data_IF_777071401698
#
_entry.id   IF_777071401698
#
_cell.length_a   1.000
_cell.length_b   1.000
_cell.length_c   1.000
_cell.angle_alpha   90.00
_cell.angle_beta   90.00
_cell.angle_gamma   90.00
#
_symmetry.space_group_name_H-M   'P 1'
#
loop_
_entity.id
_entity.type
_entity.pdbx_description
1 polymer ?
#
# COMPACT_ATOMS: atom_id res chain seq x y z
N UNK A 1 1.17 -10.45 14.77
CA UNK A 1 0.91 -9.38 14.14
C UNK A 1 1.39 -9.09 12.92
N UNK A 2 1.19 -8.55 11.65
CA UNK A 2 2.07 -8.71 10.18
C UNK A 2 2.64 -6.89 10.23
N UNK A 3 3.12 -6.57 11.01
CA UNK A 3 4.06 -5.11 11.32
C UNK A 3 5.20 -5.54 10.47
N UNK A 4 5.76 -3.86 9.68
CA UNK A 4 6.84 -3.78 9.05
C UNK A 4 7.87 -2.60 9.56
N UNK A 5 9.11 -2.95 9.30
CA UNK A 5 9.78 -1.97 10.02
C UNK A 5 10.01 -0.89 8.79
N UNK A 6 9.90 0.44 9.51
CA UNK A 6 10.34 1.75 8.01
C UNK A 6 11.18 1.77 7.83
N UNK A 7 12.54 0.84 7.68
CA UNK A 7 13.67 0.77 7.13
C UNK A 7 12.81 -0.10 5.62
N UNK A 8 11.80 -1.42 5.91
CA UNK A 8 11.94 -1.83 4.46
C UNK A 8 10.89 -1.70 4.03
N UNK A 9 9.90 -0.72 4.59
CA UNK A 9 9.28 0.78 3.63
C UNK A 9 10.26 1.29 2.78
N UNK A 10 11.30 2.03 2.98
CA UNK A 10 12.25 3.03 2.63
C UNK A 10 12.89 2.01 1.96
N UNK A 11 13.44 1.23 2.56
CA UNK A 11 14.47 0.10 0.92
C UNK A 11 13.73 -0.19 -0.25
N UNK A 12 12.39 -0.36 -0.20
CA UNK A 12 11.21 -0.77 -1.13
C UNK A 12 10.71 0.19 -2.39
N UNK A 13 10.72 1.15 -1.98
CA UNK A 13 9.84 2.17 -1.90
C UNK A 13 10.74 3.62 -2.31
N UNK A 14 12.02 3.86 -1.83
CA UNK A 14 12.75 4.96 -1.57
C UNK A 14 12.09 6.10 -0.70
N UNK A 15 13.09 6.85 -0.67
CA UNK A 15 12.96 8.38 0.36
C UNK A 15 13.71 8.50 0.85
N UNK A 16 14.32 9.45 1.55
CA UNK A 16 15.11 9.70 3.11
C UNK A 16 14.32 9.44 4.18
N UNK A 17 14.28 8.18 5.03
CA UNK A 17 14.12 8.53 6.46
C UNK A 17 15.13 9.12 7.35
N UNK A 18 14.50 9.87 8.16
CA UNK A 18 14.42 10.94 9.56
C UNK A 18 13.81 10.07 10.47
N UNK A 19 14.57 8.88 11.20
CA UNK A 19 14.25 8.63 12.40
C UNK A 19 14.68 7.11 12.56
N UNK A 20 13.97 6.12 13.46
CA UNK A 20 14.54 4.44 13.53
C UNK A 20 14.06 3.67 12.54
N UNK A 21 14.89 3.31 11.88
CA UNK A 21 14.75 2.45 10.52
C UNK A 21 13.96 0.98 11.60
N UNK A 22 14.33 0.67 12.65
CA UNK A 22 13.71 -0.43 12.90
C UNK A 22 12.54 -0.38 13.95
N UNK A 23 11.83 1.23 13.90
CA UNK A 23 10.49 1.04 14.32
C UNK A 23 9.62 0.57 13.32
N UNK A 24 8.27 -0.04 13.94
CA UNK A 24 7.73 -0.84 13.03
C UNK A 24 6.49 -0.09 13.07
N UNK A 25 5.91 -0.81 11.73
CA UNK A 25 4.24 0.18 11.10
C UNK A 25 3.60 -1.41 11.32
N UNK A 26 2.39 -1.19 11.37
CA UNK A 26 1.50 -2.39 11.94
C UNK A 26 0.08 -1.74 10.34
N UNK A 27 0.15 -0.57 10.14
CA UNK A 27 -1.42 -0.54 9.11
C UNK A 27 -0.78 1.08 8.41
N UNK A 28 -1.45 1.16 7.47
CA UNK A 28 -1.47 1.92 6.81
C UNK A 28 -2.85 3.35 7.55
N UNK A 29 -2.92 4.57 8.14
CA UNK A 29 -4.39 5.23 8.05
C UNK A 29 -4.06 6.41 7.73
N UNK A 30 -5.38 7.41 7.35
CA UNK A 30 -5.73 8.57 7.06
C UNK A 30 -5.21 9.47 8.14
N UNK A 31 -4.61 11.07 8.43
CA UNK A 31 -3.78 11.60 9.23
C UNK A 31 -4.91 11.74 10.74
N UNK A 32 -5.86 11.45 10.30
CA UNK A 32 -7.05 11.55 11.39
C UNK A 32 -7.05 10.78 12.31
N UNK A 33 -6.60 9.46 11.31
CA UNK A 33 -7.05 8.27 12.61
C UNK A 33 -5.29 7.58 12.93
N UNK A 34 -4.87 8.16 12.17
CA UNK A 34 -2.74 7.77 12.42
C UNK A 34 -2.16 7.99 13.29
N UNK A 35 -2.10 6.60 14.41
CA UNK A 35 -1.66 6.56 15.66
C UNK A 35 -0.27 6.22 15.40
N UNK A 36 0.45 5.73 16.49
CA UNK A 36 2.15 5.71 16.47
C UNK A 36 2.35 4.23 15.87
N UNK A 37 1.38 3.34 15.75
CA UNK A 37 1.31 2.08 15.02
C UNK A 37 1.40 2.27 13.23
N UNK A 38 0.86 3.74 12.82
CA UNK A 38 0.54 3.88 11.94
C UNK A 38 1.33 4.77 10.57
N UNK A 39 1.54 4.42 9.66
CA UNK A 39 2.04 4.58 8.57
C UNK A 39 0.92 6.33 8.13
N UNK A 40 0.93 7.36 7.73
CA UNK A 40 0.41 8.17 7.30
C UNK A 40 1.42 9.72 6.29
N UNK A 41 0.56 10.50 5.61
CA UNK A 41 1.12 11.00 4.87
C UNK A 41 0.76 12.70 4.94
N UNK A 42 1.52 13.98 4.98
CA UNK A 42 1.31 15.13 4.90
C UNK A 42 1.26 16.08 3.74
N UNK A 43 1.04 16.03 3.33
CA UNK A 43 1.09 17.14 1.70
C UNK A 43 0.87 18.37 1.71
N UNK A 44 0.01 19.04 2.70
CA UNK A 44 -0.08 20.47 3.25
C UNK A 44 0.19 21.06 4.62
N UNK A 45 0.80 22.29 4.45
CA UNK A 45 0.95 22.94 6.22
C UNK A 45 0.04 23.13 6.82
N UNK A 46 -1.35 23.63 6.15
CA UNK A 46 -2.17 23.95 7.11
C UNK A 46 -2.76 22.24 8.46
N UNK A 47 -2.01 21.21 7.66
CA UNK A 47 -2.81 20.00 8.40
C UNK A 47 -1.36 19.48 9.86
N UNK A 48 -0.63 20.59 10.17
CA UNK A 48 0.15 20.54 11.18
C UNK A 48 -0.40 19.83 12.58
N UNK A 49 -1.82 20.89 12.84
CA UNK A 49 -2.73 20.97 14.12
C UNK A 49 -2.79 19.22 14.30
N UNK A 50 -3.13 18.94 13.12
CA UNK A 50 -3.68 17.12 13.07
C UNK A 50 -2.85 16.17 12.39
N UNK A 51 -1.86 16.69 12.43
CA UNK A 51 -0.35 15.58 12.52
C UNK A 51 -0.20 15.41 13.64
N UNK A 52 0.01 16.57 14.73
CA UNK A 52 0.64 16.84 15.94
C UNK A 52 -0.48 16.10 16.99
N UNK A 53 -1.99 16.35 16.95
CA UNK A 53 -3.06 15.77 17.40
C UNK A 53 -2.79 13.99 17.40
N UNK A 54 -2.80 13.85 16.35
CA UNK A 54 -3.03 12.18 15.45
C UNK A 54 -1.57 11.32 15.99
N UNK A 55 -0.80 12.12 16.41
CA UNK A 55 0.86 11.18 16.87
C UNK A 55 1.67 9.84 15.80
N UNK A 56 1.01 10.12 14.39
CA UNK A 56 1.51 8.71 13.70
C UNK A 56 2.98 8.64 13.78
N UNK A 57 3.02 7.01 13.98
CA UNK A 57 4.02 6.15 13.59
C UNK A 57 4.91 6.68 13.07
N UNK A 58 4.81 7.18 11.91
CA UNK A 58 5.58 7.45 10.35
C UNK A 58 4.55 8.71 9.80
N UNK A 59 5.39 9.32 9.33
CA UNK A 59 4.71 10.79 8.34
C UNK A 59 5.15 10.49 7.24
N UNK A 60 4.94 10.26 6.31
CA UNK A 60 5.39 10.77 4.23
C UNK A 60 5.35 12.25 4.25
N UNK A 61 6.30 13.15 3.83
CA UNK A 61 6.42 14.24 3.97
C UNK A 61 7.27 14.81 2.45
N UNK A 62 6.84 16.26 1.94
CA UNK A 62 8.09 17.12 1.44
C UNK A 62 8.76 17.50 1.66
N UNK A 63 10.24 17.64 1.51
CA UNK A 63 10.85 18.48 2.05
C UNK A 63 10.84 19.59 2.76
N UNK A 64 10.05 20.75 1.67
CA UNK A 64 9.01 21.66 2.01
C UNK A 64 8.57 21.53 3.61
N UNK A 65 8.16 20.40 3.64
CA UNK A 65 7.18 20.67 5.19
C UNK A 65 7.79 20.00 6.17
N UNK A 66 9.28 19.55 5.66
CA UNK A 66 9.71 18.65 7.29
C UNK A 66 9.76 19.51 8.21
N UNK A 67 10.22 21.27 8.05
CA UNK A 67 10.15 21.88 9.10
C UNK A 67 8.87 21.88 9.85
N UNK A 68 7.72 21.57 9.13
CA UNK A 68 5.98 21.58 9.58
C UNK A 68 5.77 20.86 10.24
N UNK A 69 6.92 20.00 10.86
CA UNK A 69 6.60 18.42 11.47
C UNK A 69 7.53 18.72 12.66
N UNK A 70 8.03 18.99 13.34
CA UNK A 70 8.81 19.27 14.25
C UNK A 70 8.90 18.37 15.40
N UNK A 71 7.67 17.54 15.94
CA UNK A 71 7.71 16.81 16.36
C UNK A 71 7.56 15.24 16.32
N UNK A 72 6.95 15.53 14.76
CA UNK A 72 7.07 14.08 14.19
C UNK A 72 8.39 13.15 14.46
N UNK A 73 8.24 12.32 15.38
CA UNK A 73 8.93 10.83 15.72
C UNK A 73 9.83 10.39 14.23
N UNK A 74 9.21 9.96 13.19
CA UNK A 74 9.71 9.37 12.49
C UNK A 74 9.23 9.95 10.75
N UNK A 75 10.16 10.50 10.09
CA UNK A 75 9.60 11.18 9.12
C UNK A 75 10.38 10.61 7.38
N UNK A 76 9.73 9.89 6.44
CA UNK A 76 9.99 9.65 5.04
C UNK A 76 10.07 11.04 4.09
N UNK A 77 10.46 11.31 3.89
CA UNK A 77 10.89 12.57 2.71
C UNK A 77 11.22 12.23 1.98
N UNK A 78 10.22 13.02 0.56
CA UNK A 78 9.84 12.36 -1.11
C UNK A 78 9.94 13.71 -1.22
N UNK A 79 10.30 14.14 -2.79
CA UNK A 79 9.86 15.14 -3.44
C UNK A 79 8.10 14.65 -3.85
N UNK A 80 7.28 13.52 -3.56
CA UNK A 80 6.16 13.46 -4.47
C UNK A 80 5.45 12.43 -3.26
N UNK A 81 4.91 12.95 -1.76
CA UNK A 81 4.12 12.90 -0.91
C UNK A 81 2.80 11.77 -1.60
N UNK A 82 2.12 12.06 -2.44
CA UNK A 82 1.02 11.34 -3.11
C UNK A 82 1.44 9.80 -3.64
N UNK A 83 2.46 10.07 -4.91
CA UNK A 83 3.00 9.46 -5.50
C UNK A 83 3.89 8.34 -4.55
N UNK A 84 4.07 8.51 -3.74
CA UNK A 84 5.15 7.73 -2.38
C UNK A 84 3.65 7.35 -1.84
N UNK A 85 2.84 7.95 -1.22
CA UNK A 85 1.59 6.89 -0.42
C UNK A 85 0.79 6.21 -1.51
N UNK A 86 0.89 6.60 -2.50
CA UNK A 86 0.21 5.69 -3.37
C UNK A 86 0.85 4.13 -3.96
N UNK A 87 2.13 4.26 -3.95
CA UNK A 87 3.13 2.89 -3.93
C UNK A 87 3.30 2.33 -2.76
N UNK A 88 3.04 2.83 -1.48
CA UNK A 88 3.33 2.80 0.07
C UNK A 88 1.79 1.66 -0.06
N UNK A 89 0.95 1.64 -0.39
CA UNK A 89 -0.45 1.48 -0.15
C UNK A 89 -0.92 0.21 -1.12
N UNK A 90 -0.28 0.42 -2.28
CA UNK A 90 -0.11 -1.06 -3.22
C UNK A 90 0.70 -2.18 -2.67
N UNK A 91 1.92 -1.71 -1.87
CA UNK A 91 3.42 -2.53 -1.62
C UNK A 91 2.56 -3.06 -0.40
N UNK A 92 1.65 -2.32 0.09
CA UNK A 92 1.15 -3.45 1.78
C UNK A 92 -0.12 -3.87 1.04
N UNK A 93 -0.62 -3.85 0.22
CA UNK A 93 -2.39 -4.61 -0.68
C UNK A 93 -1.30 -6.01 -0.74
N UNK A 94 -0.40 -5.50 -1.45
CA UNK A 94 0.54 -7.09 -2.15
C UNK A 94 1.14 -8.11 -1.05
N UNK A 95 1.52 -7.17 -0.21
CA UNK A 95 1.64 -7.96 1.18
C UNK A 95 1.03 -8.59 2.05
N UNK A 96 -0.20 -7.98 2.10
CA UNK A 96 -1.40 -8.59 3.07
C UNK A 96 -2.32 -9.40 2.06
N UNK A 97 -2.66 -9.29 1.06
CA UNK A 97 -3.21 -9.92 -0.11
C UNK A 97 -2.44 -10.41 -1.38
N UNK A 98 -2.06 -11.77 -1.19
CA UNK A 98 -1.14 -12.52 -2.41
C UNK A 98 -1.97 -12.85 -3.40
N UNK A 99 -1.43 -12.58 -4.84
CA UNK A 99 -2.20 -12.68 -5.88
C UNK A 99 -3.12 -14.22 -5.96
N UNK A 100 -3.85 -14.33 -6.09
CA UNK A 100 -4.90 -15.58 -6.54
C UNK A 100 -3.29 -16.27 -7.49
N UNK A 101 -3.15 -17.79 -6.64
CA UNK A 101 -2.38 -18.53 -8.03
C UNK A 101 -3.02 -18.30 -9.38
N UNK A 102 -2.68 -18.20 -10.81
CA UNK A 102 -2.90 -18.52 -11.64
C UNK A 102 -3.28 -19.78 -12.19
N UNK A 103 -4.24 -20.03 -12.74
CA UNK A 103 -5.25 -21.17 -12.95
C UNK A 103 -6.69 -20.84 -13.01
N UNK A 104 -7.06 -21.99 -13.04
CA UNK A 104 -8.81 -22.24 -13.20
C UNK A 104 -8.79 -23.01 -11.52
N UNK A 105 -9.77 -22.40 -10.89
CA UNK A 105 -10.29 -23.01 -9.98
C UNK A 105 -11.61 -24.81 -10.39
N UNK A 106 -11.05 -25.59 -9.88
CA UNK A 106 -12.03 -26.61 -10.34
C UNK A 106 -13.69 -26.47 -9.87
N UNK A 107 -14.07 -25.52 -9.09
CA UNK A 107 -15.40 -25.29 -9.45
C UNK A 107 -16.28 -24.22 -10.37
N UNK A 108 -15.21 -23.81 -11.24
CA UNK A 108 -15.42 -22.75 -11.78
C UNK A 108 -15.64 -23.41 -13.12
N UNK A 109 -16.81 -22.82 -13.99
CA UNK A 109 -17.56 -23.47 -15.25
C UNK A 109 -16.86 -22.27 -16.38
N UNK A 110 -16.13 -22.79 -17.13
CA UNK A 110 -15.37 -22.06 -18.19
C UNK A 110 -15.90 -22.73 -19.75
N UNK A 111 -17.09 -21.92 -20.22
CA UNK A 111 -17.62 -22.24 -22.14
C UNK A 111 -16.51 -22.95 -22.32
N UNK A 112 -16.79 -24.25 -23.22
CA UNK A 112 -15.92 -24.60 -23.87
C UNK A 112 -15.02 -23.87 -25.39
N UNK A 113 -15.47 -23.12 -25.88
CA UNK A 113 -15.09 -21.97 -27.09
C UNK A 113 -14.79 -20.24 -25.94
N UNK A 114 -14.81 -20.28 -24.48
CA UNK A 114 -14.17 -19.11 -24.00
C UNK A 114 -12.67 -19.30 -23.78
N UNK A 115 -12.09 -18.50 -24.25
CA UNK A 115 -9.86 -18.22 -24.09
C UNK A 115 -9.85 -17.74 -22.89
N UNK A 116 -9.42 -18.41 -21.56
CA UNK A 116 -8.69 -18.25 -20.98
C UNK A 116 -7.31 -18.32 -20.92
N UNK A 117 -6.58 -16.92 -20.43
CA UNK A 117 -4.79 -17.14 -20.46
C UNK A 117 -3.93 -17.92 -19.62
N UNK A 118 -3.52 -19.12 -19.64
CA UNK A 118 -3.41 -19.68 -18.48
C UNK A 118 -2.20 -18.76 -17.62
N UNK A 119 -2.07 -17.32 -17.27
CA UNK A 119 -1.82 -16.41 -16.45
C UNK A 119 -2.57 -15.78 -15.82
N UNK A 120 -3.94 -16.27 -16.15
CA UNK A 120 -5.10 -15.84 -15.62
C UNK A 120 -5.57 -16.35 -13.96
N UNK A 121 -6.36 -15.86 -13.22
CA UNK A 121 -6.80 -16.66 -12.03
C UNK A 121 -8.05 -16.34 -11.91
N UNK A 122 -8.63 -17.73 -11.98
CA UNK A 122 -10.02 -17.93 -12.03
C UNK A 122 -10.73 -18.17 -10.83
N UNK A 123 -11.27 -17.55 -10.04
CA UNK A 123 -12.00 -17.89 -8.80
C UNK A 123 -13.18 -19.14 -8.25
N UNK A 124 -13.15 -19.57 -7.12
CA UNK A 124 -14.51 -20.32 -6.90
C UNK A 124 -15.26 -19.99 -7.56
N UNK A 125 -16.36 -20.73 -8.17
CA UNK A 125 -17.82 -20.60 -8.70
C UNK A 125 -17.83 -19.72 -9.82
N UNK A 126 -17.39 -18.68 -9.88
CA UNK A 126 -16.98 -18.01 -11.34
C UNK A 126 -17.81 -18.58 -12.57
N UNK A 127 -18.04 -18.11 -13.44
CA UNK A 127 -18.77 -18.86 -14.86
C UNK A 127 -18.32 -17.76 -15.73
N UNK A 128 -17.91 -18.33 -16.92
CA UNK A 128 -16.95 -17.81 -18.08
C UNK A 128 -17.89 -17.83 -19.15
N UNK A 129 -18.70 -17.39 -19.84
CA UNK A 129 -19.18 -17.31 -20.70
C UNK A 129 -18.89 -17.76 -22.16
N UNK A 130 -19.94 -18.56 -23.21
CA UNK A 130 -19.54 -18.70 -24.76
C UNK A 130 -18.60 -17.22 -25.27
N UNK A 131 -17.49 -17.55 -25.82
CA UNK A 131 -16.99 -16.16 -26.81
C UNK A 131 -16.26 -15.21 -25.77
N UNK A 132 -16.19 -15.39 -24.49
CA UNK A 132 -15.37 -14.28 -23.61
C UNK A 132 -13.87 -14.67 -23.65
N UNK A 133 -13.19 -13.59 -23.55
CA UNK A 133 -11.64 -13.49 -23.36
C UNK A 133 -11.46 -12.78 -22.49
N UNK A 134 -10.26 -13.92 -21.39
CA UNK A 134 -9.91 -13.30 -20.29
C UNK A 134 -8.16 -13.27 -20.77
N UNK A 135 -7.60 -12.09 -20.64
CA UNK A 135 -6.13 -11.68 -20.83
C UNK A 135 -5.20 -12.40 -19.81
N UNK A 136 -3.90 -12.26 -19.93
CA UNK A 136 -2.61 -12.09 -19.23
C UNK A 136 -3.03 -11.50 -17.45
N UNK A 137 -2.63 -12.35 -16.82
CA UNK A 137 -2.65 -11.82 -15.57
C UNK A 137 -4.24 -10.79 -14.99
N UNK A 138 -4.68 -11.14 -15.46
CA UNK A 138 -6.46 -10.83 -14.75
C UNK A 138 -6.66 -11.85 -13.72
N UNK A 139 -7.49 -11.16 -12.49
CA UNK A 139 -7.77 -12.19 -11.57
C UNK A 139 -9.17 -11.51 -10.73
#
# INVERSE_FOLDING_TARGET
MNSVRLGEIVAALGGELRGDPAHEIARIAPLETAGGDAITFVAQARLRPLLEASAPGATVVAPSLVAAAPNARHLVVTDDPYLYFARLTQWWAKRLRPAPAAGVHPSAFIAPDAQVAPSAAIGPMVVVESGAVIGDRVQ
#
